data_IF_475396308528
#
_entry.id   IF_475396308528
#
_cell.length_a   1.000
_cell.length_b   1.000
_cell.length_c   1.000
_cell.angle_alpha   90.00
_cell.angle_beta   90.00
_cell.angle_gamma   90.00
#
_symmetry.space_group_name_H-M   'P 1'
#
loop_
_entity.id
_entity.type
_entity.pdbx_description
1 polymer ?
#
# COMPACT_ATOMS: atom_id res chain seq x y z
N UNK A 1 -0.09 5.59 1.71
CA UNK A 1 0.80 4.51 2.51
C UNK A 1 0.78 3.78 1.57
N UNK A 2 2.57 3.39 1.90
CA UNK A 2 2.60 2.02 1.32
C UNK A 2 2.94 1.30 2.65
N UNK A 3 2.54 -0.01 2.78
CA UNK A 3 3.55 -1.18 4.03
C UNK A 3 4.22 -1.91 3.01
N UNK A 4 4.65 -2.02 2.87
CA UNK A 4 6.15 -3.04 2.14
C UNK A 4 6.35 -4.09 3.26
N UNK A 5 6.98 -5.11 2.22
CA UNK A 5 7.12 -6.75 3.41
C UNK A 5 6.55 -7.09 4.41
N UNK A 6 4.99 -7.24 3.88
CA UNK A 6 3.98 -8.51 4.00
C UNK A 6 4.15 -9.65 4.62
N UNK A 7 5.14 -10.02 3.79
CA UNK A 7 5.53 -11.14 3.56
C UNK A 7 6.46 -11.84 4.86
N UNK A 8 7.15 -10.37 5.86
CA UNK A 8 7.63 -11.00 6.97
C UNK A 8 6.68 -10.65 8.04
N UNK A 9 5.94 -10.41 7.84
CA UNK A 9 4.58 -10.28 9.01
C UNK A 9 4.81 -11.66 9.95
N UNK A 10 4.73 -12.64 9.56
CA UNK A 10 4.83 -13.91 10.27
C UNK A 10 5.69 -13.87 11.24
N UNK A 11 6.88 -13.68 10.78
CA UNK A 11 8.46 -13.79 11.58
C UNK A 11 8.79 -12.91 12.74
N UNK A 12 7.89 -11.44 12.23
CA UNK A 12 7.82 -10.43 13.43
C UNK A 12 7.21 -10.28 14.12
N UNK A 13 5.77 -11.07 14.33
CA UNK A 13 4.49 -11.06 14.81
C UNK A 13 3.66 -9.75 14.88
N UNK A 14 4.11 -9.66 13.38
CA UNK A 14 2.95 -8.44 12.90
C UNK A 14 1.54 -8.62 12.65
N UNK A 15 0.55 -8.30 13.05
CA UNK A 15 -0.70 -7.95 12.44
C UNK A 15 -1.42 -7.26 11.38
N UNK A 16 -1.17 -7.63 10.20
CA UNK A 16 -1.62 -7.03 9.53
C UNK A 16 -2.83 -6.18 9.09
N UNK A 17 -3.50 -6.37 9.99
CA UNK A 17 -5.44 -5.66 10.19
C UNK A 17 -5.21 -4.81 11.27
N UNK A 18 -4.48 -4.92 12.16
CA UNK A 18 -4.15 -3.55 12.82
C UNK A 18 -3.50 -2.48 12.44
N UNK A 19 -2.74 -3.37 11.54
CA UNK A 19 -1.78 -1.74 10.39
C UNK A 19 -2.62 -1.50 9.76
N UNK A 20 -3.63 -2.32 8.92
CA UNK A 20 -4.67 -1.63 8.23
C UNK A 20 -5.40 -0.84 8.96
N UNK A 21 -6.05 -0.90 9.76
CA UNK A 21 -7.18 -0.48 10.62
C UNK A 21 -6.46 0.96 11.24
N UNK A 22 -5.03 0.89 11.78
CA UNK A 22 -4.65 1.65 12.40
C UNK A 22 -4.14 3.30 11.07
N UNK A 23 -3.82 2.44 9.94
CA UNK A 23 -3.60 3.53 8.60
C UNK A 23 -4.94 4.45 7.94
N UNK A 24 -6.19 3.71 8.02
CA UNK A 24 -7.37 4.23 7.62
C UNK A 24 -7.55 4.96 8.79
N UNK A 25 -7.46 5.13 9.72
CA UNK A 25 -7.72 5.98 11.14
C UNK A 25 -6.81 7.11 11.32
N UNK A 26 -5.54 6.92 10.83
CA UNK A 26 -4.79 8.07 11.01
C UNK A 26 -5.04 9.07 9.60
N UNK A 27 -5.34 8.44 8.57
CA UNK A 27 -5.24 9.24 6.92
C UNK A 27 -6.50 9.00 6.88
N UNK A 28 -7.74 9.17 7.45
CA UNK A 28 -8.56 9.78 6.79
C UNK A 28 -9.44 9.21 5.66
N UNK A 29 -9.76 8.03 5.63
CA UNK A 29 -9.67 6.84 4.43
C UNK A 29 -8.81 7.26 3.07
N UNK A 30 -7.75 7.63 3.36
CA UNK A 30 -6.55 8.08 2.13
C UNK A 30 -5.96 6.25 1.96
N UNK A 31 -5.69 6.03 0.28
CA UNK A 31 -5.71 4.59 0.26
C UNK A 31 -4.25 4.25 0.60
N UNK A 32 -4.14 3.05 1.57
CA UNK A 32 -3.26 2.23 1.72
C UNK A 32 -2.70 1.21 1.01
N UNK A 33 -1.96 0.67 0.57
CA UNK A 33 -1.43 -0.69 0.37
C UNK A 33 -0.53 -1.10 0.92
N UNK A 34 -1.03 -2.33 1.47
CA UNK A 34 -0.60 -3.79 1.90
C UNK A 34 0.23 -4.21 0.78
N UNK A 35 1.64 -4.46 1.35
CA UNK A 35 2.01 -5.31 -0.06
C UNK A 35 3.47 -6.22 -0.11
N UNK A 36 3.96 -6.95 -0.94
CA UNK A 36 5.21 -7.41 -1.06
C UNK A 36 5.83 -7.55 -2.14
N UNK A 37 7.33 -6.79 -2.25
CA UNK A 37 7.64 -6.84 -3.45
C UNK A 37 8.66 -8.14 -3.75
N UNK A 38 8.55 -8.76 -2.95
CA UNK A 38 8.80 -10.13 -2.80
C UNK A 38 7.94 -11.23 -3.71
N UNK A 39 6.65 -10.84 -3.35
CA UNK A 39 6.14 -11.47 -4.32
C UNK A 39 4.85 -10.73 -5.01
N UNK A 40 5.01 -9.42 -5.89
CA UNK A 40 4.65 -8.52 -6.35
C UNK A 40 5.53 -7.77 -7.13
N UNK A 41 7.12 -7.68 -7.44
CA UNK A 41 8.28 -7.20 -8.06
C UNK A 41 7.77 -6.03 -9.02
N UNK A 42 6.77 -6.21 -9.75
CA UNK A 42 6.05 -5.40 -10.42
C UNK A 42 5.37 -3.98 -9.63
N UNK A 43 4.95 -4.26 -8.10
CA UNK A 43 3.91 -3.15 -7.41
C UNK A 43 3.15 -3.20 -8.02
N UNK A 44 2.19 -4.07 -7.91
CA UNK A 44 0.83 -3.73 -9.39
C UNK A 44 0.15 -2.87 -8.95
N UNK A 45 -0.07 -2.63 -7.65
CA UNK A 45 -1.05 -1.80 -6.78
C UNK A 45 -1.02 -0.07 -6.99
N UNK A 46 0.40 0.20 -6.63
CA UNK A 46 1.25 1.06 -6.42
C UNK A 46 1.44 1.80 -8.03
N UNK A 47 1.96 0.75 -8.78
CA UNK A 47 2.00 1.22 -10.17
C UNK A 47 0.96 1.70 -10.62
N UNK A 48 -0.10 1.31 -10.07
CA UNK A 48 -1.44 1.61 -11.07
C UNK A 48 -2.37 3.03 -10.19
N UNK A 49 -1.99 3.09 -9.45
CA UNK A 49 -2.06 4.57 -8.43
C UNK A 49 -1.51 5.66 -8.94
N UNK A 50 0.07 4.96 -9.04
CA UNK A 50 0.91 6.46 -9.56
C UNK A 50 0.49 6.46 -10.93
N UNK A 51 0.14 5.80 -12.31
CA UNK A 51 -0.37 5.97 -13.51
C UNK A 51 -1.40 6.96 -13.52
N UNK A 52 -2.42 6.48 -12.46
CA UNK A 52 -4.17 7.17 -12.38
C UNK A 52 -3.20 8.69 -12.03
N UNK A 53 -2.13 8.99 -11.26
CA UNK A 53 -2.51 10.36 -10.60
C UNK A 53 -1.48 11.36 -11.42
N UNK A 54 -0.47 10.45 -12.57
CA UNK A 54 -0.18 10.91 -13.83
C UNK A 54 -1.52 11.34 -15.14
N UNK A 55 -2.18 10.40 -15.47
CA UNK A 55 -3.05 11.29 -15.85
C UNK A 55 -4.19 12.39 -15.54
N UNK A 56 -4.17 12.25 -14.00
CA UNK A 56 -5.16 13.05 -13.86
C UNK A 56 -4.28 14.95 -13.89
N UNK A 57 -2.55 14.73 -13.45
CA UNK A 57 -1.94 15.98 -13.51
C UNK A 57 -1.94 16.21 -15.13
N UNK A 58 -2.03 15.04 -15.83
CA UNK A 58 -2.06 16.00 -17.31
C UNK A 58 -2.95 16.28 -18.28
N UNK A 59 -4.22 16.07 -17.33
CA UNK A 59 -5.76 16.41 -17.68
C UNK A 59 -5.83 18.25 -16.75
N UNK A 60 -4.80 18.87 -16.15
CA UNK A 60 -5.24 20.22 -15.92
C UNK A 60 -4.40 21.07 -16.62
#
# INVERSE_FOLDING_TARGET
MVVNKTDLAPLVGADLQVMSRDADAVRAGRPTVLQSLTEDPAATAVLAWVRAQLAAADAL
#
